data_IF_329896240138
#
_entry.id   IF_329896240138
#
_cell.length_a   1.000
_cell.length_b   1.000
_cell.length_c   1.000
_cell.angle_alpha   90.00
_cell.angle_beta   90.00
_cell.angle_gamma   90.00
#
_symmetry.space_group_name_H-M   'P 1'
#
loop_
_entity.id
_entity.type
_entity.pdbx_description
1 polymer ?
#
# COMPACT_ATOMS: atom_id res chain seq x y z
N UNK A 1 -14.31 78.26 -24.03
CA UNK A 1 -14.81 76.83 -24.95
C UNK A 1 -13.91 75.74 -24.54
N UNK A 2 -14.48 74.70 -23.73
CA UNK A 2 -14.36 73.41 -23.49
C UNK A 2 -15.66 73.28 -22.55
N UNK A 3 -16.60 72.12 -23.08
CA UNK A 3 -17.77 71.76 -22.66
C UNK A 3 -17.48 70.55 -21.04
N UNK A 4 -18.53 71.04 -20.61
CA UNK A 4 -18.32 70.21 -19.15
C UNK A 4 -18.74 68.10 -19.15
N UNK A 5 -18.48 67.32 -19.10
CA UNK A 5 -18.47 66.00 -19.35
C UNK A 5 -19.54 65.44 -18.61
N UNK A 6 -20.54 65.19 -19.03
CA UNK A 6 -21.72 64.46 -18.23
C UNK A 6 -21.12 63.21 -17.80
N UNK A 7 -21.71 63.00 -16.47
CA UNK A 7 -21.12 61.75 -15.64
C UNK A 7 -22.24 60.74 -16.07
N UNK A 8 -22.14 59.97 -17.28
CA UNK A 8 -23.03 58.79 -17.32
C UNK A 8 -22.67 57.76 -16.12
N UNK A 9 -24.33 57.64 -15.66
CA UNK A 9 -24.07 56.81 -14.60
C UNK A 9 -24.14 55.50 -14.86
N UNK A 10 -23.04 54.84 -14.98
CA UNK A 10 -22.92 53.03 -15.50
C UNK A 10 -23.87 52.21 -14.60
N UNK A 11 -25.22 52.34 -14.56
CA UNK A 11 -25.89 50.79 -14.30
C UNK A 11 -25.38 49.72 -14.51
N UNK A 12 -24.57 49.21 -13.91
CA UNK A 12 -24.20 47.86 -13.28
C UNK A 12 -24.73 47.09 -12.73
N UNK A 13 -25.72 46.21 -14.05
CA UNK A 13 -26.76 45.14 -13.51
C UNK A 13 -25.52 44.06 -13.27
N UNK A 14 -25.52 44.39 -11.63
CA UNK A 14 -25.41 43.54 -10.80
C UNK A 14 -26.16 41.99 -10.87
N UNK A 15 -26.17 41.09 -11.64
CA UNK A 15 -26.49 39.76 -11.16
C UNK A 15 -26.70 39.49 -10.48
N UNK A 16 -27.67 39.69 -9.37
CA UNK A 16 -27.33 39.02 -8.19
C UNK A 16 -27.86 37.60 -7.98
N UNK A 17 -27.15 36.03 -8.06
CA UNK A 17 -27.38 34.85 -7.87
C UNK A 17 -29.21 35.17 -6.65
N UNK A 18 -30.28 35.41 -7.53
CA UNK A 18 -30.92 34.94 -6.43
C UNK A 18 -31.09 33.57 -5.90
N UNK A 19 -30.40 33.34 -4.60
CA UNK A 19 -30.89 32.74 -3.75
C UNK A 19 -32.33 32.64 -3.08
N UNK A 20 -33.15 32.55 -3.68
CA UNK A 20 -34.74 32.64 -3.09
C UNK A 20 -34.66 31.39 -3.33
N UNK A 21 -34.69 30.70 -1.53
CA UNK A 21 -35.09 29.28 -1.45
C UNK A 21 -36.90 29.39 -2.07
N UNK A 22 -37.54 28.86 -2.87
CA UNK A 22 -39.31 29.18 -2.69
C UNK A 22 -39.88 28.90 -1.81
N UNK A 23 -40.84 29.94 -1.87
CA UNK A 23 -41.50 29.85 -0.22
C UNK A 23 -42.10 28.48 -0.01
N UNK A 24 -42.21 28.08 1.34
CA UNK A 24 -42.88 26.94 1.58
C UNK A 24 -44.04 26.80 1.72
N UNK A 25 -44.24 25.35 0.54
CA UNK A 25 -45.39 25.08 -0.05
C UNK A 25 -45.77 25.66 -1.04
N UNK A 26 -45.48 26.04 -1.81
CA UNK A 26 -45.52 26.27 -3.21
C UNK A 26 -45.11 24.97 -4.11
N UNK A 27 -45.36 25.35 -5.38
CA UNK A 27 -45.27 24.10 -6.36
C UNK A 27 -43.83 24.33 -6.76
N UNK A 28 -43.05 25.31 -6.85
CA UNK A 28 -41.29 25.05 -7.00
C UNK A 28 -40.85 24.51 -5.84
N UNK A 29 -41.31 24.91 -4.36
CA UNK A 29 -41.23 24.63 -3.04
C UNK A 29 -41.21 22.81 -3.38
N UNK A 30 -42.17 22.13 -3.70
CA UNK A 30 -42.48 21.43 -3.47
C UNK A 30 -41.30 20.11 -5.07
N UNK A 31 -41.84 21.09 -6.00
CA UNK A 31 -40.69 20.65 -7.15
C UNK A 31 -38.80 20.71 -6.65
N UNK A 32 -38.48 21.50 -6.41
CA UNK A 32 -36.90 21.68 -5.84
C UNK A 32 -36.84 20.72 -5.04
N UNK A 33 -37.45 20.51 -3.49
CA UNK A 33 -37.21 18.99 -2.77
C UNK A 33 -37.15 17.94 -3.53
N UNK A 34 -38.29 17.84 -4.47
CA UNK A 34 -38.32 16.58 -5.02
C UNK A 34 -36.93 15.99 -5.95
N UNK A 35 -36.72 17.54 -6.81
CA UNK A 35 -35.55 17.22 -7.54
C UNK A 35 -34.39 16.92 -6.80
N UNK A 36 -34.24 18.06 -5.91
CA UNK A 36 -32.95 17.94 -4.54
C UNK A 36 -32.71 15.97 -4.23
N UNK A 37 -34.11 15.79 -3.90
CA UNK A 37 -33.93 14.64 -3.31
C UNK A 37 -33.46 13.06 -4.57
N UNK A 38 -33.75 13.42 -5.42
CA UNK A 38 -33.24 13.03 -6.75
C UNK A 38 -32.33 13.33 -6.83
N UNK A 39 -31.52 13.94 -7.10
CA UNK A 39 -29.91 14.36 -7.21
C UNK A 39 -29.08 13.64 -6.10
N UNK A 40 -29.62 13.55 -4.50
CA UNK A 40 -28.86 13.35 -3.77
C UNK A 40 -28.68 11.78 -3.92
N UNK A 41 -30.02 11.13 -4.31
CA UNK A 41 -29.88 9.69 -4.34
C UNK A 41 -29.35 9.40 -5.91
N UNK A 42 -29.20 10.18 -6.61
CA UNK A 42 -28.52 10.04 -7.86
C UNK A 42 -27.17 9.40 -7.44
N UNK A 43 -26.33 10.61 -6.23
CA UNK A 43 -24.76 10.89 -6.33
C UNK A 43 -24.73 9.60 -5.28
N UNK A 44 -25.55 9.00 -4.58
CA UNK A 44 -25.12 8.15 -3.68
C UNK A 44 -25.51 6.89 -4.53
N UNK A 45 -26.21 6.53 -5.62
CA UNK A 45 -26.20 5.20 -6.85
C UNK A 45 -24.62 5.40 -7.50
N UNK A 46 -24.05 6.65 -7.56
CA UNK A 46 -22.89 7.20 -8.52
C UNK A 46 -21.55 6.37 -7.82
N UNK A 47 -21.58 7.11 -6.19
CA UNK A 47 -20.11 6.44 -5.17
C UNK A 47 -20.53 5.12 -5.14
N UNK A 48 -21.63 4.48 -4.83
CA UNK A 48 -21.45 2.65 -4.81
C UNK A 48 -21.09 2.40 -6.09
N UNK A 49 -21.62 2.69 -7.35
CA UNK A 49 -20.87 1.82 -8.54
C UNK A 49 -19.20 2.19 -8.80
N UNK A 50 -19.18 3.64 -8.22
CA UNK A 50 -17.69 3.72 -8.75
C UNK A 50 -17.06 2.63 -7.42
N UNK A 51 -17.35 2.37 -6.22
CA UNK A 51 -16.46 1.63 -5.12
C UNK A 51 -16.56 0.45 -5.73
N UNK A 52 -17.43 -0.26 -6.60
CA UNK A 52 -17.59 -1.59 -7.35
C UNK A 52 -17.25 -1.27 -8.53
N UNK A 53 -16.63 -0.67 -9.02
CA UNK A 53 -15.91 -0.72 -10.22
C UNK A 53 -14.13 -0.47 -9.45
N UNK A 54 -14.32 -0.15 -8.74
CA UNK A 54 -12.72 -0.27 -8.29
C UNK A 54 -12.55 -1.73 -7.33
N UNK A 55 -13.42 -1.67 -7.04
CA UNK A 55 -13.37 -3.23 -6.34
C UNK A 55 -13.26 -4.47 -7.41
N UNK A 56 -13.86 -4.49 -8.08
CA UNK A 56 -13.48 -5.01 -9.52
C UNK A 56 -11.94 -5.66 -10.36
N UNK A 57 -11.06 -3.45 -10.20
CA UNK A 57 -10.35 -3.48 -10.86
C UNK A 57 -8.84 -4.36 -10.13
N UNK A 58 -9.13 -4.64 -8.67
CA UNK A 58 -8.58 -5.31 -7.84
C UNK A 58 -8.08 -6.67 -8.24
N UNK A 59 -9.46 -7.76 -8.67
CA UNK A 59 -9.49 -8.68 -8.61
C UNK A 59 -8.74 -9.12 -10.02
N UNK A 60 -7.86 -10.24 -10.03
CA UNK A 60 -7.83 -11.16 -10.91
C UNK A 60 -8.46 -11.32 -12.45
N UNK A 61 -9.70 -11.77 -12.46
CA UNK A 61 -10.59 -11.78 -13.34
C UNK A 61 -11.52 -10.15 -13.13
N UNK A 62 -11.56 -9.77 -14.51
CA UNK A 62 -12.54 -8.71 -14.15
C UNK A 62 -13.91 -9.42 -14.57
N UNK A 63 -14.89 -8.86 -13.81
CA UNK A 63 -16.42 -8.92 -13.48
C UNK A 63 -16.87 -8.04 -13.89
N UNK A 64 -18.66 -7.87 -14.98
CA UNK A 64 -18.92 -7.12 -15.16
C UNK A 64 -20.26 -6.61 -13.94
N UNK A 65 -20.68 -8.48 -13.33
CA UNK A 65 -22.21 -8.15 -12.83
C UNK A 65 -21.42 -7.84 -10.89
N UNK A 66 -22.39 -6.95 -10.52
CA UNK A 66 -22.19 -6.33 -9.59
C UNK A 66 -22.38 -7.49 -8.39
N UNK A 67 -23.06 -8.23 -8.36
CA UNK A 67 -23.35 -9.61 -7.25
C UNK A 67 -21.95 -10.45 -7.49
N UNK A 68 -21.44 -10.93 -8.81
CA UNK A 68 -20.22 -11.44 -8.38
C UNK A 68 -19.29 -11.08 -8.29
N UNK A 69 -18.97 -9.98 -8.69
CA UNK A 69 -17.68 -8.65 -8.04
C UNK A 69 -17.80 -8.69 -6.35
N UNK A 70 -18.63 -8.66 -6.07
CA UNK A 70 -18.51 -8.88 -4.46
C UNK A 70 -18.46 -9.85 -4.05
N UNK A 71 -19.14 -11.23 -4.45
CA UNK A 71 -18.75 -12.68 -3.89
C UNK A 71 -17.34 -13.01 -4.00
N UNK A 72 -16.73 -12.06 -5.60
CA UNK A 72 -15.03 -12.61 -5.73
C UNK A 72 -14.55 -12.13 -5.20
N UNK A 73 -14.58 -11.04 -4.51
CA UNK A 73 -14.14 -10.03 -3.66
C UNK A 73 -13.83 -10.37 -2.60
N UNK A 74 -15.12 -11.11 -1.47
CA UNK A 74 -14.75 -11.87 -0.55
C UNK A 74 -13.86 -13.31 -0.50
N UNK A 75 -14.19 -14.16 -1.82
CA UNK A 75 -13.56 -14.91 -1.85
C UNK A 75 -12.01 -14.55 -2.21
N UNK A 76 -11.37 -13.43 -2.44
CA UNK A 76 -9.65 -13.41 -2.78
C UNK A 76 -9.35 -12.69 -1.45
N UNK A 77 -10.67 -12.00 -0.55
CA UNK A 77 -9.57 -11.13 0.33
C UNK A 77 -9.48 -12.50 1.17
N UNK A 78 -10.23 -13.64 1.44
CA UNK A 78 -10.28 -14.96 1.80
C UNK A 78 -8.69 -15.56 1.44
N UNK A 79 -8.29 -15.94 0.60
CA UNK A 79 -7.50 -16.89 0.00
C UNK A 79 -6.27 -15.55 -0.08
N UNK A 80 -6.04 -14.37 -0.44
CA UNK A 80 -5.35 -13.60 0.11
C UNK A 80 -4.41 -13.45 1.61
N UNK A 81 -5.73 -13.76 2.95
CA UNK A 81 -5.29 -14.22 4.34
C UNK A 81 -4.50 -15.09 4.48
N UNK A 82 -5.20 -16.56 3.80
CA UNK A 82 -4.42 -17.42 3.98
C UNK A 82 -3.17 -17.78 3.68
N UNK A 83 -3.05 -17.20 1.98
CA UNK A 83 -1.56 -16.89 1.27
C UNK A 83 -0.69 -15.89 2.08
N UNK A 84 -0.94 -15.15 2.75
CA UNK A 84 -0.33 -14.40 4.04
C UNK A 84 0.16 -15.09 4.82
N UNK A 85 -0.87 -16.12 5.68
CA UNK A 85 -0.30 -16.73 7.01
C UNK A 85 0.45 -17.69 6.53
N UNK A 86 0.41 -18.48 5.11
CA UNK A 86 1.23 -19.51 4.63
C UNK A 86 2.49 -18.83 4.38
N UNK A 87 2.52 -17.68 3.81
CA UNK A 87 4.58 -17.10 3.60
C UNK A 87 4.83 -16.65 4.29
N UNK A 88 3.93 -15.86 5.66
CA UNK A 88 4.90 -16.15 6.90
C UNK A 88 5.05 -17.31 7.74
N UNK A 89 4.36 -18.31 7.39
CA UNK A 89 4.49 -19.78 7.82
C UNK A 89 6.27 -20.18 7.39
N UNK A 90 5.98 -20.68 5.67
CA UNK A 90 7.16 -20.68 4.46
C UNK A 90 8.47 -19.99 5.44
N UNK A 91 8.51 -18.13 5.22
CA UNK A 91 9.69 -17.34 5.34
C UNK A 91 10.15 -17.68 7.06
N UNK A 92 9.34 -18.17 7.81
CA UNK A 92 9.96 -18.48 9.30
C UNK A 92 10.68 -20.08 9.22
N UNK A 93 9.75 -20.92 8.51
CA UNK A 93 10.97 -22.20 8.53
C UNK A 93 11.98 -21.74 7.77
N UNK A 94 12.12 -21.15 6.59
CA UNK A 94 13.35 -20.99 5.45
C UNK A 94 14.60 -20.45 6.76
N UNK A 95 13.91 -19.48 7.24
CA UNK A 95 14.95 -18.22 8.27
C UNK A 95 15.25 -19.25 9.23
N UNK A 96 14.72 -20.30 10.20
CA UNK A 96 15.26 -21.44 11.18
C UNK A 96 16.28 -22.23 10.41
N UNK A 97 16.03 -22.83 9.10
CA UNK A 97 16.52 -23.83 8.92
C UNK A 97 18.43 -23.13 8.40
N UNK A 98 17.90 -21.67 7.54
CA UNK A 98 18.73 -20.76 7.31
C UNK A 98 19.68 -20.51 8.24
N UNK A 99 19.05 -19.98 9.72
CA UNK A 99 20.23 -19.67 10.74
C UNK A 99 20.64 -21.20 11.63
N UNK A 100 20.17 -22.47 11.47
CA UNK A 100 20.80 -23.64 12.25
C UNK A 100 21.86 -23.62 11.06
N UNK A 101 21.79 -23.57 9.87
CA UNK A 101 23.15 -23.69 8.91
C UNK A 101 23.76 -22.80 8.98
N UNK A 102 23.67 -21.75 9.06
CA UNK A 102 24.64 -20.37 9.42
C UNK A 102 25.40 -20.63 10.81
N UNK A 103 24.65 -21.73 11.64
CA UNK A 103 25.59 -21.72 12.59
C UNK A 103 26.30 -22.75 13.33
N UNK A 104 25.64 -24.06 12.83
CA UNK A 104 26.81 -25.57 11.78
C UNK A 104 27.98 -25.16 10.85
N UNK A 105 27.77 -24.20 9.71
CA UNK A 105 29.01 -23.45 9.62
C UNK A 105 29.87 -22.63 10.13
N UNK A 106 29.31 -21.91 10.67
CA UNK A 106 30.44 -20.67 12.00
C UNK A 106 30.69 -21.64 12.83
N UNK A 107 29.79 -22.92 13.15
CA UNK A 107 30.78 -24.21 14.56
C UNK A 107 32.22 -24.61 14.09
N UNK A 108 31.92 -25.33 12.57
CA UNK A 108 33.21 -25.65 11.86
C UNK A 108 33.95 -24.77 11.73
N UNK A 109 33.83 -23.44 11.24
CA UNK A 109 34.79 -22.85 10.52
C UNK A 109 35.65 -22.14 11.84
N UNK A 110 35.33 -22.21 13.17
CA UNK A 110 35.58 -22.21 14.47
C UNK A 110 36.66 -22.98 14.95
N UNK A 111 36.21 -24.35 14.16
CA UNK A 111 36.71 -25.61 14.82
C UNK A 111 38.01 -25.61 13.65
N UNK A 112 37.70 -25.32 12.09
CA UNK A 112 39.00 -25.27 11.74
C UNK A 112 40.13 -24.67 11.91
N UNK A 113 39.58 -22.94 12.01
CA UNK A 113 40.59 -22.26 12.74
C UNK A 113 41.73 -22.55 13.61
N UNK A 114 40.77 -23.21 14.94
CA UNK A 114 41.64 -23.71 16.04
C UNK A 114 42.90 -24.84 15.72
N UNK A 115 42.44 -25.58 14.43
CA UNK A 115 43.10 -26.79 14.49
C UNK A 115 44.22 -26.71 13.58
N UNK A 116 44.02 -24.93 12.35
CA UNK A 116 45.10 -24.53 11.96
C UNK A 116 46.43 -23.91 12.72
N UNK A 117 46.14 -23.06 13.37
CA UNK A 117 46.79 -22.50 14.65
C UNK A 117 47.36 -23.52 15.15
N UNK A 118 46.96 -24.38 15.57
CA UNK A 118 47.49 -25.39 16.43
C UNK A 118 48.61 -26.39 15.92
N UNK A 119 48.14 -26.25 14.35
CA UNK A 119 49.17 -27.15 13.57
C UNK A 119 50.18 -26.21 13.24
N UNK A 120 49.77 -24.89 13.00
CA UNK A 120 50.99 -23.99 12.81
C UNK A 120 51.63 -24.33 14.01
N UNK A 121 51.28 -23.90 15.43
CA UNK A 121 52.44 -23.71 16.57
C UNK A 121 53.34 -25.24 16.32
N UNK A 122 52.77 -26.22 16.54
CA UNK A 122 53.16 -27.57 16.11
C UNK A 122 54.62 -27.76 15.34
N UNK A 123 53.96 -26.99 14.07
CA UNK A 123 55.18 -26.93 13.04
C UNK A 123 56.30 -26.08 12.98
N UNK A 124 56.46 -24.54 14.17
CA UNK A 124 57.05 -24.15 14.44
C UNK A 124 57.81 -24.77 15.54
N UNK A 125 57.58 -25.33 16.29
CA UNK A 125 58.38 -25.41 17.38
C UNK A 125 59.20 -27.02 16.99
N UNK A 126 58.60 -27.55 16.08
CA UNK A 126 59.39 -28.92 15.61
C UNK A 126 60.60 -28.25 14.55
N UNK A 127 60.41 -27.06 13.92
CA UNK A 127 61.49 -26.41 13.10
C UNK A 127 62.41 -25.62 13.80
N UNK A 128 62.48 -24.93 14.84
CA UNK A 128 62.92 -24.67 16.35
C UNK A 128 63.85 -25.87 16.69
N UNK A 129 63.77 -27.18 17.14
CA UNK A 129 63.81 -28.45 18.09
C UNK A 129 64.98 -28.71 16.85
N UNK A 130 64.67 -28.85 14.91
CA UNK A 130 65.47 -29.37 13.85
C UNK A 130 66.72 -28.64 14.18
N UNK A 131 66.26 -27.08 14.34
CA UNK A 131 67.45 -26.14 13.75
C UNK A 131 68.59 -25.91 15.12
N UNK A 132 67.63 -26.30 16.31
CA UNK A 132 69.03 -26.50 17.21
C UNK A 132 69.76 -28.28 17.16
N UNK A 133 69.48 -28.74 17.08
CA UNK A 133 69.42 -30.11 16.56
C UNK A 133 70.92 -30.30 15.45
N UNK A 134 70.77 -28.88 14.26
CA UNK A 134 71.96 -29.01 13.63
C UNK A 134 72.92 -28.58 13.75
N UNK A 135 73.06 -27.80 15.25
CA UNK A 135 74.28 -26.62 15.81
C UNK A 135 74.71 -27.26 16.63
N UNK A 136 74.59 -28.22 17.58
CA UNK A 136 75.44 -29.35 17.75
C UNK A 136 76.51 -30.44 17.12
#
# INVERSE_FOLDING_TARGET
>A
MFPRIESDGLKHHVLHPSSDKPLAGTEEWHRVRKDNHKEVERRRRQTINAGIKELAALLPSPETNKSQIIQRAIEFIKRLKESEKNNVEKWTLEKLLNDQALHELTATNEKLKSELEKAYRDVEHWKKICSIAKTD
#
